data_IF_453880186643
#
_entry.id   IF_453880186643
#
_cell.length_a   1.000
_cell.length_b   1.000
_cell.length_c   1.000
_cell.angle_alpha   90.00
_cell.angle_beta   90.00
_cell.angle_gamma   90.00
#
_symmetry.space_group_name_H-M   'P 1'
#
loop_
_entity.id
_entity.type
_entity.pdbx_description
1 polymer ?
#
# COMPACT_ATOMS: atom_id res chain seq x y z
N UNK A 1 -6.50 -57.08 38.29
CA UNK A 1 -6.94 -56.41 37.08
C UNK A 1 -7.56 -55.57 37.26
N UNK A 2 -7.14 -54.24 36.91
CA UNK A 2 -7.57 -52.99 37.29
C UNK A 2 -7.40 -52.07 35.58
N UNK A 3 -8.10 -52.27 34.93
CA UNK A 3 -8.09 -51.80 33.47
C UNK A 3 -8.36 -49.92 33.34
N UNK A 4 -7.08 -49.27 32.54
CA UNK A 4 -7.27 -48.11 32.55
C UNK A 4 -8.10 -47.42 31.11
N UNK A 5 -9.00 -46.76 32.06
CA UNK A 5 -9.70 -45.71 31.00
C UNK A 5 -9.06 -45.21 30.04
N UNK A 6 -8.99 -45.00 28.77
CA UNK A 6 -8.60 -44.48 28.25
C UNK A 6 -9.48 -43.56 27.47
N UNK A 7 -9.10 -42.12 28.27
CA UNK A 7 -9.73 -40.95 27.53
C UNK A 7 -9.57 -40.36 26.30
N UNK A 8 -10.83 -40.92 25.86
CA UNK A 8 -10.78 -40.08 24.20
C UNK A 8 -10.84 -38.61 23.96
N UNK A 9 -10.02 -37.95 23.92
CA UNK A 9 -10.07 -36.37 23.36
C UNK A 9 -10.81 -36.22 22.85
N UNK A 10 -11.66 -35.01 22.66
CA UNK A 10 -12.97 -34.91 21.88
C UNK A 10 -11.98 -34.13 20.63
N UNK A 11 -12.93 -33.95 19.62
CA UNK A 11 -12.40 -33.29 18.65
C UNK A 11 -12.56 -31.37 18.30
N UNK A 12 -13.28 -30.96 20.14
CA UNK A 12 -12.82 -29.49 20.00
C UNK A 12 -11.81 -29.39 20.65
N UNK A 13 -11.11 -30.13 21.07
CA UNK A 13 -10.10 -30.13 21.56
C UNK A 13 -8.66 -29.84 20.89
N UNK A 14 -8.81 -30.40 19.89
CA UNK A 14 -8.38 -30.49 18.54
C UNK A 14 -8.00 -29.42 17.99
N UNK A 15 -9.28 -28.75 17.80
CA UNK A 15 -9.65 -27.28 16.99
C UNK A 15 -8.96 -26.07 18.20
N UNK A 16 -8.99 -25.87 18.86
CA UNK A 16 -8.64 -25.21 20.66
C UNK A 16 -7.23 -25.19 20.66
N UNK A 17 -6.56 -26.32 20.42
CA UNK A 17 -5.16 -26.45 20.13
C UNK A 17 -4.70 -25.92 18.86
N UNK A 18 -5.05 -25.84 17.97
CA UNK A 18 -4.83 -25.31 16.11
C UNK A 18 -4.95 -24.28 16.30
N UNK A 19 -5.79 -23.53 17.32
CA UNK A 19 -5.99 -21.77 17.30
C UNK A 19 -4.89 -21.08 17.89
N UNK A 20 -4.19 -22.32 19.26
CA UNK A 20 -3.14 -21.50 20.29
C UNK A 20 -1.88 -21.55 18.93
N UNK A 21 -1.51 -22.48 18.48
CA UNK A 21 -0.82 -23.36 17.61
C UNK A 21 -0.64 -21.75 16.44
N UNK A 22 -1.65 -21.45 15.79
CA UNK A 22 -1.49 -20.08 14.77
C UNK A 22 -1.02 -18.77 15.58
N UNK A 23 -1.68 -18.28 17.06
CA UNK A 23 -1.02 -17.16 17.19
C UNK A 23 0.25 -17.19 17.68
N UNK A 24 0.98 -18.23 17.78
CA UNK A 24 2.37 -18.72 17.94
C UNK A 24 3.16 -18.63 17.13
N UNK A 25 2.97 -18.89 15.85
CA UNK A 25 3.52 -18.54 14.24
C UNK A 25 4.08 -17.39 13.61
N UNK A 26 3.01 -15.77 14.37
CA UNK A 26 3.31 -14.97 14.34
C UNK A 26 4.83 -14.60 14.88
N UNK A 27 6.03 -14.80 13.74
CA UNK A 27 7.40 -14.32 14.23
C UNK A 27 7.44 -12.84 14.30
N UNK A 28 7.93 -12.48 15.50
CA UNK A 28 8.32 -11.32 15.78
C UNK A 28 8.52 -10.50 14.40
N UNK A 29 8.39 -9.18 14.30
CA UNK A 29 8.53 -8.74 13.21
C UNK A 29 10.85 -8.38 12.82
N UNK A 30 10.98 -9.07 11.80
CA UNK A 30 12.41 -8.81 11.53
C UNK A 30 13.34 -7.41 11.72
N UNK A 31 14.10 -7.53 12.60
CA UNK A 31 14.77 -6.21 13.15
C UNK A 31 14.66 -5.02 12.01
N UNK A 32 14.60 -5.67 10.56
CA UNK A 32 14.83 -4.94 9.04
C UNK A 32 13.59 -4.68 8.83
N UNK A 33 12.38 -5.11 9.11
CA UNK A 33 10.88 -4.82 9.19
C UNK A 33 10.18 -3.72 10.02
N UNK A 34 11.29 -3.47 11.00
CA UNK A 34 11.11 -2.33 12.64
C UNK A 34 11.99 -1.69 12.04
N UNK A 35 12.59 -1.64 11.30
CA UNK A 35 13.72 -0.39 11.17
C UNK A 35 12.84 0.36 9.55
N UNK A 36 12.38 -0.49 9.09
CA UNK A 36 11.92 0.14 7.76
C UNK A 36 10.69 0.92 7.97
N UNK A 37 9.64 0.32 9.16
CA UNK A 37 8.65 0.90 9.65
C UNK A 37 8.72 2.50 10.37
N UNK A 38 9.97 2.31 11.25
CA UNK A 38 10.43 3.70 11.70
C UNK A 38 10.75 4.96 10.80
N UNK A 39 11.56 4.25 9.53
CA UNK A 39 11.71 5.29 8.95
C UNK A 39 10.55 5.51 7.90
N UNK A 40 9.12 4.88 7.78
CA UNK A 40 8.28 5.43 6.89
C UNK A 40 7.29 7.07 6.97
N UNK A 41 7.61 7.88 6.53
CA UNK A 41 7.24 8.97 6.04
C UNK A 41 5.99 9.42 6.37
N UNK A 42 5.15 8.21 6.37
CA UNK A 42 3.73 8.35 6.36
C UNK A 42 3.39 7.90 7.60
N UNK A 43 3.60 7.05 8.30
CA UNK A 43 4.07 6.88 10.11
C UNK A 43 4.62 8.29 10.55
N UNK A 44 5.87 8.34 10.19
CA UNK A 44 6.13 9.93 10.69
C UNK A 44 4.95 10.61 10.60
N UNK A 45 4.91 11.13 9.64
CA UNK A 45 3.63 12.04 9.59
C UNK A 45 2.12 12.12 10.48
N UNK A 46 1.54 10.32 10.70
CA UNK A 46 0.64 10.39 11.09
C UNK A 46 0.59 10.44 12.67
N UNK A 47 2.16 10.21 13.32
CA UNK A 47 2.51 10.39 14.46
C UNK A 47 2.64 11.89 14.96
N UNK A 48 3.23 12.63 14.07
CA UNK A 48 3.01 14.36 14.26
C UNK A 48 1.66 14.56 14.40
N UNK A 49 0.84 14.18 13.96
CA UNK A 49 -0.36 14.39 13.84
C UNK A 49 -0.79 15.64 12.55
N UNK A 50 0.05 15.51 11.42
CA UNK A 50 0.26 16.27 10.39
C UNK A 50 -1.15 15.60 9.63
N UNK A 51 -0.93 13.98 9.57
CA UNK A 51 -2.05 13.48 8.81
C UNK A 51 -2.81 12.34 9.99
N UNK A 52 -4.72 12.39 9.26
CA UNK A 52 -4.70 11.57 9.95
C UNK A 52 -4.93 9.64 9.52
N UNK A 53 -5.19 9.18 10.18
CA UNK A 53 -5.70 7.11 9.74
C UNK A 53 -5.93 7.06 8.49
N UNK A 54 -7.02 7.88 8.14
CA UNK A 54 -7.95 8.11 6.79
C UNK A 54 -6.35 7.92 5.24
N UNK A 55 -5.72 9.06 5.57
CA UNK A 55 -4.58 9.13 5.09
C UNK A 55 -3.56 7.85 4.85
N UNK A 56 -3.35 7.64 5.87
CA UNK A 56 -2.56 6.50 5.71
C UNK A 56 -3.43 5.38 5.04
N UNK A 57 -4.31 4.85 5.20
CA UNK A 57 -5.27 3.82 4.82
C UNK A 57 -5.24 4.50 2.84
N UNK A 58 -5.45 5.29 2.72
CA UNK A 58 -5.03 5.49 1.14
C UNK A 58 -3.91 5.80 0.64
N UNK A 59 -2.81 5.98 1.24
CA UNK A 59 -1.61 5.84 0.84
C UNK A 59 -0.81 4.31 1.11
N UNK A 60 -1.85 3.26 1.77
CA UNK A 60 -1.65 2.10 1.56
C UNK A 60 -2.40 1.40 0.50
N UNK A 61 -3.10 1.89 -0.11
CA UNK A 61 -4.33 1.58 -0.99
C UNK A 61 -3.06 2.04 -2.29
N UNK A 62 -2.71 3.22 -2.61
CA UNK A 62 -2.14 3.92 -3.73
C UNK A 62 -1.04 2.81 -3.55
N UNK A 63 -0.08 2.27 -2.39
CA UNK A 63 1.11 1.64 -2.73
C UNK A 63 0.68 0.25 -3.33
N UNK A 64 -0.09 -0.21 -2.45
CA UNK A 64 -0.36 -1.44 -2.67
C UNK A 64 -1.15 -1.90 -4.72
N UNK A 65 -1.93 -0.38 -4.99
CA UNK A 65 -2.32 -0.71 -6.47
C UNK A 65 -1.31 -0.21 -7.42
N UNK A 66 -0.14 0.91 -6.95
CA UNK A 66 0.91 1.00 -7.89
C UNK A 66 1.47 0.16 -7.96
N UNK A 67 2.36 -0.82 -6.87
CA UNK A 67 2.87 -2.31 -6.73
C UNK A 67 2.48 -3.18 -8.12
N UNK A 68 0.72 -3.54 -7.92
CA UNK A 68 0.20 -4.63 -8.90
C UNK A 68 0.50 -4.07 -9.94
N UNK A 69 0.36 -2.51 -10.49
CA UNK A 69 0.41 -2.43 -11.69
C UNK A 69 1.63 -2.01 -12.64
N UNK A 70 2.84 -1.40 -11.63
CA UNK A 70 4.15 -1.29 -11.95
C UNK A 70 4.87 -2.74 -11.93
N UNK A 71 4.65 -3.97 -11.40
CA UNK A 71 5.36 -5.36 -11.83
C UNK A 71 5.22 -5.89 -12.76
N UNK A 72 4.21 -5.63 -13.66
CA UNK A 72 4.59 -6.10 -15.07
C UNK A 72 5.10 -4.71 -15.79
N UNK A 73 5.36 -3.65 -15.62
CA UNK A 73 5.78 -2.81 -16.76
C UNK A 73 7.36 -2.66 -16.90
N UNK A 74 8.45 -2.88 -15.99
CA UNK A 74 9.35 -2.91 -15.84
C UNK A 74 9.93 -3.89 -15.06
N UNK A 75 10.18 -5.53 -15.64
CA UNK A 75 10.37 -6.78 -15.82
C UNK A 75 12.27 -6.48 -15.51
N UNK A 76 12.71 -5.42 -15.33
CA UNK A 76 14.32 -5.27 -15.17
C UNK A 76 14.76 -4.67 -13.44
N UNK A 77 13.67 -3.98 -13.21
CA UNK A 77 13.74 -3.67 -12.02
C UNK A 77 13.08 -4.32 -10.49
N UNK A 78 12.95 -5.90 -11.09
CA UNK A 78 12.42 -6.67 -9.70
C UNK A 78 13.78 -6.79 -8.69
N UNK A 79 13.82 -6.14 -7.75
CA UNK A 79 14.59 -6.44 -6.82
C UNK A 79 15.07 -7.43 -5.68
N UNK A 80 13.40 -8.73 -6.69
CA UNK A 80 13.36 -10.04 -6.02
C UNK A 80 13.17 -10.68 -6.93
N UNK A 81 13.67 -11.08 -7.73
CA UNK A 81 14.02 -11.67 -8.93
C UNK A 81 14.24 -13.43 -8.28
N UNK A 82 13.34 -13.38 -7.94
CA UNK A 82 13.63 -14.89 -7.20
C UNK A 82 12.63 -15.88 -7.73
N UNK A 83 12.30 -16.18 -9.28
CA UNK A 83 11.63 -17.11 -9.97
C UNK A 83 12.03 -16.88 -11.37
N UNK A 84 13.32 -17.97 -11.77
CA UNK A 84 13.78 -17.89 -13.43
C UNK A 84 12.41 -18.24 -14.08
N UNK A 85 11.84 -17.63 -14.61
CA UNK A 85 10.74 -18.44 -15.48
C UNK A 85 10.59 -17.16 -16.69
N UNK A 86 11.10 -17.38 -18.38
CA UNK A 86 11.45 -16.93 -19.45
C UNK A 86 10.12 -16.41 -19.39
N UNK A 87 9.74 -14.82 -20.01
CA UNK A 87 9.21 -13.91 -20.41
C UNK A 87 8.43 -14.19 -21.95
N UNK A 88 7.33 -15.14 -21.53
CA UNK A 88 6.48 -15.02 -22.94
C UNK A 88 5.83 -13.45 -22.73
N UNK A 89 5.26 -13.36 -24.18
CA UNK A 89 5.19 -11.74 -24.27
C UNK A 89 4.06 -11.75 -23.64
N UNK A 90 3.85 -10.88 -22.36
CA UNK A 90 2.56 -10.71 -21.33
C UNK A 90 1.63 -9.34 -21.93
N UNK A 91 0.68 -9.57 -22.33
CA UNK A 91 -0.43 -8.77 -22.75
C UNK A 91 -0.53 -7.84 -21.78
N UNK A 92 -1.00 -6.30 -21.91
CA UNK A 92 -1.79 -5.58 -21.09
C UNK A 92 -2.15 -5.80 -19.90
N UNK A 93 -3.51 -6.81 -20.13
CA UNK A 93 -4.32 -7.30 -19.17
C UNK A 93 -3.36 -8.32 -17.74
N UNK A 94 -2.56 -8.34 -17.78
CA UNK A 94 -1.79 -9.63 -17.19
C UNK A 94 -1.35 -8.77 -15.68
N UNK A 95 -1.87 -7.32 -15.30
CA UNK A 95 -1.76 -7.29 -14.03
C UNK A 95 -3.24 -7.11 -13.44
N UNK A 96 -4.03 -6.80 -14.07
CA UNK A 96 -5.80 -7.02 -13.58
C UNK A 96 -5.77 -8.47 -12.97
N UNK A 97 -5.40 -9.82 -13.69
CA UNK A 97 -5.66 -10.63 -13.43
C UNK A 97 -4.72 -10.74 -11.65
N UNK A 98 -4.15 -10.66 -11.45
CA UNK A 98 -2.93 -10.46 -10.27
C UNK A 98 -4.03 -9.24 -9.28
N UNK A 99 -5.14 -8.83 -9.77
CA UNK A 99 -6.14 -8.06 -8.63
C UNK A 99 -7.18 -9.23 -8.12
N UNK A 100 -7.66 -8.78 -7.12
CA UNK A 100 -9.27 -10.03 -6.65
C UNK A 100 -10.06 -8.53 -6.98
N UNK A 101 -10.96 -9.10 -6.71
CA UNK A 101 -12.06 -7.99 -6.96
C UNK A 101 -12.54 -6.35 -6.65
N UNK A 102 -12.02 -6.63 -5.10
CA UNK A 102 -11.99 -5.21 -4.10
C UNK A 102 -11.13 -4.66 -4.53
N UNK A 103 -9.39 -4.93 -5.19
CA UNK A 103 -8.49 -4.63 -5.86
C UNK A 103 -8.98 -4.00 -7.24
N UNK A 104 -9.49 -4.44 -8.00
CA UNK A 104 -9.54 -4.10 -8.99
C UNK A 104 -11.21 -2.90 -9.04
N UNK A 105 -11.85 -3.05 -8.37
CA UNK A 105 -12.71 -1.50 -7.66
C UNK A 105 -12.05 -0.63 -7.33
N UNK A 106 -11.00 -0.71 -6.52
CA UNK A 106 -10.01 0.40 -5.92
C UNK A 106 -9.31 0.79 -7.05
N UNK A 107 -8.96 0.32 -7.59
CA UNK A 107 -7.73 0.74 -9.39
C UNK A 107 -8.60 1.47 -10.06
N UNK A 108 -9.97 1.11 -10.57
CA UNK A 108 -10.62 1.68 -11.21
C UNK A 108 -11.49 2.54 -10.97
N UNK A 109 -12.39 2.46 -9.99
CA UNK A 109 -12.94 3.81 -9.04
C UNK A 109 -11.90 4.86 -8.43
N UNK A 110 -11.17 4.55 -7.89
CA UNK A 110 -10.35 5.18 -7.08
C UNK A 110 -9.13 5.85 -7.44
N UNK A 111 -7.88 4.91 -7.73
CA UNK A 111 -6.80 5.17 -8.17
C UNK A 111 -6.63 5.38 -9.86
N UNK A 112 -7.30 5.36 -10.90
CA UNK A 112 -7.55 5.35 -11.78
C UNK A 112 -7.62 7.22 -12.23
N UNK A 113 -9.27 7.58 -11.77
CA UNK A 113 -9.52 9.02 -11.53
C UNK A 113 -8.55 9.48 -11.58
N UNK A 114 -8.29 9.12 -9.78
CA UNK A 114 -7.33 10.33 -9.16
C UNK A 114 -5.87 10.47 -10.05
N UNK A 115 -5.20 9.47 -10.00
CA UNK A 115 -3.78 9.33 -10.83
C UNK A 115 -3.98 10.46 -12.24
N UNK A 116 -4.98 10.44 -12.81
CA UNK A 116 -5.36 11.16 -14.60
C UNK A 116 -5.77 12.70 -13.97
N UNK A 117 -6.48 12.99 -13.10
CA UNK A 117 -6.28 14.14 -12.57
C UNK A 117 -5.11 14.69 -11.92
N UNK A 118 -4.56 14.11 -10.79
CA UNK A 118 -3.03 14.62 -10.72
C UNK A 118 -1.85 14.70 -11.29
N UNK A 119 -1.77 13.94 -12.79
CA UNK A 119 -1.39 13.19 -13.80
C UNK A 119 -0.98 14.82 -15.06
N UNK A 120 -2.56 15.37 -14.93
CA UNK A 120 -2.15 17.23 -15.50
C UNK A 120 -1.99 18.23 -14.83
N UNK A 121 -1.71 18.29 -13.37
CA UNK A 121 -1.67 18.83 -12.47
C UNK A 121 -0.16 19.58 -12.36
N UNK A 122 0.41 20.27 -12.77
CA UNK A 122 1.64 20.90 -12.29
C UNK A 122 2.15 21.25 -11.11
N UNK A 123 2.89 20.92 -10.36
CA UNK A 123 4.14 20.96 -8.84
C UNK A 123 4.98 22.42 -9.33
N UNK A 124 4.65 23.61 -8.77
CA UNK A 124 5.36 24.50 -8.58
C UNK A 124 5.71 25.08 -9.90
N UNK A 125 6.52 26.06 -9.93
CA UNK A 125 6.55 26.57 -11.84
C UNK A 125 7.70 25.44 -13.01
N UNK A 126 8.19 24.78 -12.68
CA UNK A 126 8.97 24.01 -13.49
C UNK A 126 8.42 23.11 -14.44
N UNK A 127 8.55 22.93 -15.72
CA UNK A 127 7.55 22.35 -17.24
C UNK A 127 8.32 20.88 -16.37
N UNK A 128 7.21 20.13 -16.80
CA UNK A 128 7.06 18.64 -16.54
C UNK A 128 7.23 18.10 -14.99
N UNK A 129 7.10 18.90 -13.88
CA UNK A 129 7.23 18.70 -12.46
C UNK A 129 5.44 17.56 -12.12
N UNK A 130 4.98 16.72 -12.32
CA UNK A 130 3.57 16.42 -12.23
C UNK A 130 3.53 16.51 -10.71
N UNK A 131 2.25 16.47 -10.05
CA UNK A 131 1.66 16.77 -8.96
C UNK A 131 1.66 14.93 -8.62
N UNK A 132 1.62 14.00 -9.65
CA UNK A 132 0.77 12.67 -9.18
C UNK A 132 2.04 12.32 -9.06
N UNK A 133 3.71 12.45 -10.14
CA UNK A 133 4.93 11.78 -9.37
C UNK A 133 5.54 12.31 -7.92
N UNK A 134 5.18 13.53 -7.51
CA UNK A 134 5.59 13.97 -6.31
C UNK A 134 4.73 13.18 -5.09
N UNK A 135 3.45 13.32 -5.06
CA UNK A 135 2.98 11.98 -4.26
C UNK A 135 3.45 10.67 -4.73
N UNK A 136 3.49 10.08 -5.25
CA UNK A 136 4.56 8.48 -5.72
C UNK A 136 5.76 8.57 -4.79
N UNK A 137 6.78 9.73 -5.05
CA UNK A 137 7.72 9.60 -4.43
C UNK A 137 7.85 9.82 -3.16
N UNK A 138 6.51 10.11 -2.50
CA UNK A 138 6.28 10.75 -0.91
C UNK A 138 6.01 8.94 -0.55
N UNK A 139 4.97 8.81 -0.97
CA UNK A 139 4.18 7.62 -0.75
C UNK A 139 4.44 6.02 -1.03
N UNK A 140 4.84 6.00 -2.19
CA UNK A 140 5.77 4.63 -2.42
C UNK A 140 6.82 4.70 -2.48
N UNK A 141 7.78 5.58 -3.16
CA UNK A 141 9.43 5.82 -2.66
C UNK A 141 9.62 5.60 -1.38
N UNK A 142 8.91 6.65 -0.31
CA UNK A 142 9.30 6.68 0.85
C UNK A 142 10.35 7.60 0.91
N UNK A 143 10.28 8.52 0.44
CA UNK A 143 10.66 9.85 0.21
C UNK A 143 10.45 10.87 1.64
N UNK A 144 11.80 11.63 2.32
CA UNK A 144 11.07 12.41 3.21
C UNK A 144 10.81 13.49 2.51
N UNK A 145 9.66 14.24 3.25
CA UNK A 145 9.38 15.57 3.02
C UNK A 145 10.51 16.74 2.25
N UNK A 146 11.30 17.24 2.79
CA UNK A 146 12.48 17.81 2.88
C UNK A 146 13.24 17.70 1.51
N UNK A 147 13.62 16.06 0.80
CA UNK A 147 14.20 15.58 0.06
C UNK A 147 13.35 16.15 -1.29
N UNK A 148 12.01 16.04 -1.38
CA UNK A 148 10.72 16.16 -2.21
C UNK A 148 10.99 17.91 -2.42
N UNK A 149 11.11 18.45 -1.25
CA UNK A 149 10.84 19.95 -1.51
C UNK A 149 12.23 20.22 -2.11
N UNK A 150 13.18 20.26 -1.97
CA UNK A 150 13.99 20.21 -3.07
C UNK A 150 14.41 19.61 -4.13
N UNK A 151 14.01 18.64 -4.44
CA UNK A 151 14.08 17.84 -5.69
C UNK A 151 12.95 18.56 -6.55
N UNK A 152 11.73 19.06 -5.97
CA UNK A 152 11.10 20.08 -6.95
C UNK A 152 10.87 21.16 -6.99
N UNK A 153 11.54 21.88 -5.90
CA UNK A 153 11.97 23.66 -5.98
C UNK A 153 10.25 23.78 -4.70
N UNK A 154 10.21 23.59 -4.31
CA UNK A 154 8.87 24.05 -3.09
C UNK A 154 9.46 24.97 -2.26
N UNK A 155 8.63 25.72 -1.62
CA UNK A 155 8.96 26.02 -0.30
C UNK A 155 8.68 25.36 0.71
N UNK A 156 9.32 25.78 2.03
CA UNK A 156 8.65 25.20 3.27
C UNK A 156 7.57 24.40 3.38
N UNK A 157 7.24 23.21 3.55
CA UNK A 157 5.47 22.60 4.28
C UNK A 157 4.77 22.49 3.13
N UNK A 158 5.21 22.84 1.73
CA UNK A 158 4.88 22.74 0.64
C UNK A 158 4.56 21.18 -0.18
N UNK A 159 5.32 20.54 -0.23
CA UNK A 159 5.16 19.15 -0.15
C UNK A 159 3.93 18.13 1.07
N UNK A 160 3.83 19.25 2.07
CA UNK A 160 3.11 18.51 3.00
C UNK A 160 1.66 18.74 2.48
N UNK A 161 1.21 20.44 2.10
CA UNK A 161 0.12 20.65 1.36
C UNK A 161 -0.09 19.68 0.48
N UNK A 162 0.79 20.01 -0.56
CA UNK A 162 0.62 19.03 -2.32
C UNK A 162 0.28 17.27 -1.25
N UNK A 163 0.52 16.65 -0.67
CA UNK A 163 0.59 15.25 -0.01
C UNK A 163 -1.06 15.42 0.37
N UNK A 164 -1.03 15.87 1.39
CA UNK A 164 -2.24 16.32 1.69
C UNK A 164 -3.96 16.57 1.04
N UNK A 165 -3.63 17.41 0.33
CA UNK A 165 -4.70 17.30 -0.90
C UNK A 165 -5.21 16.28 -1.84
N UNK A 166 -3.38 15.63 -1.93
CA UNK A 166 -3.21 14.42 -2.84
C UNK A 166 -4.31 13.50 -2.23
N UNK A 167 -3.90 12.98 -1.27
CA UNK A 167 -4.47 12.14 -0.47
C UNK A 167 -5.91 13.06 0.00
N UNK A 168 -6.13 13.45 0.24
CA UNK A 168 -7.83 13.93 0.48
C UNK A 168 -8.88 13.87 -0.70
N UNK A 169 -8.26 13.84 -1.54
CA UNK A 169 -8.57 13.76 -3.33
C UNK A 169 -9.30 12.32 -3.31
N UNK A 170 -8.41 11.57 -3.13
CA UNK A 170 -8.40 10.07 -2.85
C UNK A 170 -9.09 9.40 -2.03
N UNK A 171 -9.08 9.55 -0.70
CA UNK A 171 -9.95 9.51 0.43
C UNK A 171 -11.43 9.83 -0.30
N UNK A 172 -12.02 11.37 -0.55
CA UNK A 172 -13.14 11.42 -1.30
C UNK A 172 -13.76 10.40 -2.56
N UNK A 173 -13.10 9.93 -3.33
CA UNK A 173 -13.30 8.94 -3.92
C UNK A 173 -13.41 7.98 -3.79
N UNK A 174 -12.66 7.09 -2.66
CA UNK A 174 -12.79 6.03 -2.29
C UNK A 174 -14.20 6.16 -1.10
N UNK A 175 -14.45 6.88 -0.16
CA UNK A 175 -15.60 6.77 0.16
C UNK A 175 -16.94 7.25 -0.58
N UNK A 176 -16.86 7.95 -1.89
CA UNK A 176 -17.72 7.57 -2.58
C UNK A 176 -18.29 6.17 -2.75
N UNK A 177 -17.68 5.49 -3.12
CA UNK A 177 -17.43 4.46 -3.74
C UNK A 177 -17.46 2.89 -2.51
N UNK A 178 -17.09 3.05 -1.42
CA UNK A 178 -17.05 2.20 -0.01
C UNK A 178 -18.72 2.44 0.56
N UNK A 179 -18.69 3.86 0.61
CA UNK A 179 -20.01 4.61 1.14
C UNK A 179 -21.68 3.63 0.58
N UNK A 180 -21.48 3.22 -0.74
CA UNK A 180 -22.29 2.66 -1.84
C UNK A 180 -22.38 1.05 -1.69
N UNK A 181 -21.64 0.52 -1.20
CA UNK A 181 -21.14 -0.89 -0.39
C UNK A 181 -21.97 -1.17 0.93
N UNK A 182 -23.15 -0.85 0.70
CA UNK A 182 -23.83 -0.94 1.99
C UNK A 182 -24.85 -2.32 1.31
N UNK A 183 -24.56 -3.37 1.63
CA UNK A 183 -25.39 -4.34 1.30
C UNK A 183 -27.07 -4.41 2.24
#
# INVERSE_FOLDING_TARGET
MGGKLKIHRTRKDRLRQGLLDQEEELSPPTSQTVEKLRNDTIILLMSSGDIGMDHVRAAEDIRTIFEIVSRGMFPASSWRSETNRVPHRRRRTDFVDRMNSHEVLIWEKCYLPWSHKLSLEVVGGVPGTRWLQMVIDIVVDNFPLDDVEKKYRLGEGTALGFLVNGLDRYIALRQKYTGKVRV
#
